data_IF_100474468424
#
_entry.id   IF_100474468424
#
_cell.length_a   1.000
_cell.length_b   1.000
_cell.length_c   1.000
_cell.angle_alpha   90.00
_cell.angle_beta   90.00
_cell.angle_gamma   90.00
#
_symmetry.space_group_name_H-M   'P 1'
#
loop_
_entity.id
_entity.type
_entity.pdbx_description
1 polymer ?
#
# COMPACT_ATOMS: atom_id res chain seq x y z
N UNK A 1 17.73 -6.18 12.26
CA UNK A 1 18.71 -5.83 11.41
C UNK A 1 18.67 -6.48 10.05
N UNK A 2 18.82 -4.93 9.74
CA UNK A 2 17.87 -4.44 8.26
C UNK A 2 19.43 -4.81 7.34
N UNK A 3 19.51 -6.16 6.87
CA UNK A 3 20.46 -6.18 5.90
C UNK A 3 20.20 -5.70 4.94
N UNK A 4 21.21 -4.69 4.03
CA UNK A 4 20.94 -4.10 2.47
C UNK A 4 21.11 -5.41 1.65
N UNK A 5 20.59 -5.45 0.63
CA UNK A 5 20.90 -5.66 -0.84
C UNK A 5 22.14 -5.93 -1.19
N UNK A 6 22.85 -6.83 -1.77
CA UNK A 6 24.49 -7.05 -2.25
C UNK A 6 23.81 -6.92 -3.06
N UNK A 7 24.92 -6.16 -3.89
CA UNK A 7 24.60 -6.21 -5.10
C UNK A 7 24.76 -7.48 -6.21
N UNK A 8 24.95 -8.45 -5.99
CA UNK A 8 25.08 -9.97 -6.23
C UNK A 8 23.61 -10.34 -6.58
N UNK A 9 22.99 -10.49 -5.09
CA UNK A 9 21.80 -10.47 -4.67
C UNK A 9 20.85 -9.85 -6.17
N UNK A 10 20.94 -8.64 -6.02
CA UNK A 10 20.62 -7.45 -6.64
C UNK A 10 20.31 -7.94 -8.65
N UNK A 11 21.61 -8.20 -9.26
CA UNK A 11 22.02 -9.05 -10.24
C UNK A 11 21.88 -9.93 -10.47
N UNK A 12 21.28 -11.06 -9.90
CA UNK A 12 21.12 -12.24 -9.65
C UNK A 12 19.13 -12.06 -10.02
N UNK A 13 18.39 -10.72 -9.10
CA UNK A 13 17.13 -10.32 -9.48
C UNK A 13 16.73 -9.99 -10.60
N UNK A 14 17.69 -8.97 -11.18
CA UNK A 14 17.75 -8.23 -12.66
C UNK A 14 17.56 -9.58 -14.05
N UNK A 15 18.58 -10.43 -13.92
CA UNK A 15 18.78 -11.42 -14.75
C UNK A 15 17.29 -12.30 -14.51
N UNK A 16 16.60 -12.29 -13.58
CA UNK A 16 15.15 -13.27 -13.69
C UNK A 16 14.05 -12.78 -14.27
N UNK A 17 14.12 -11.10 -14.52
CA UNK A 17 13.46 -10.40 -14.85
C UNK A 17 13.56 -10.47 -16.85
N UNK A 18 14.74 -10.04 -16.87
CA UNK A 18 15.35 -9.69 -18.55
C UNK A 18 16.86 -10.39 -18.21
N UNK A 19 17.23 -10.88 -19.52
CA UNK A 19 18.73 -10.90 -20.39
C UNK A 19 19.63 -10.28 -20.20
N UNK A 20 18.93 -9.07 -20.91
CA UNK A 20 19.71 -7.96 -21.59
C UNK A 20 19.44 -6.84 -20.00
N UNK A 21 20.53 -6.34 -20.12
CA UNK A 21 20.74 -5.04 -18.74
C UNK A 21 19.62 -4.06 -18.99
N UNK A 22 20.01 -3.64 -20.12
CA UNK A 22 18.86 -2.49 -19.77
C UNK A 22 17.29 -3.00 -19.78
N UNK A 23 16.61 -3.91 -20.57
CA UNK A 23 15.08 -4.36 -20.26
C UNK A 23 14.87 -5.12 -19.11
N UNK A 24 15.69 -5.85 -18.37
CA UNK A 24 15.72 -5.42 -17.14
C UNK A 24 15.20 -4.22 -16.08
N UNK A 25 16.60 -3.07 -16.33
CA UNK A 25 15.95 -2.09 -15.53
C UNK A 25 14.71 -1.18 -16.13
N UNK A 26 14.13 -1.49 -17.13
CA UNK A 26 13.22 -1.10 -17.55
C UNK A 26 11.56 -1.92 -16.58
N UNK A 27 11.44 -3.08 -16.29
CA UNK A 27 11.13 -4.30 -16.38
C UNK A 27 11.04 -4.08 -14.34
N UNK A 28 11.91 -3.90 -13.86
CA UNK A 28 12.12 -3.49 -12.44
C UNK A 28 11.73 -2.38 -11.93
N UNK A 29 11.74 -1.34 -13.14
CA UNK A 29 10.99 -0.13 -12.48
C UNK A 29 9.30 -0.02 -12.94
N UNK A 30 9.49 -0.66 -13.93
CA UNK A 30 7.38 -0.83 -13.70
C UNK A 30 6.79 -1.80 -12.72
N UNK A 31 7.69 -2.94 -12.42
CA UNK A 31 6.85 -3.53 -11.44
C UNK A 31 7.17 -2.99 -9.69
N UNK A 32 8.27 -2.01 -10.04
CA UNK A 32 8.65 -1.09 -8.65
C UNK A 32 7.57 -0.53 -8.21
N UNK A 33 6.96 0.61 -9.63
CA UNK A 33 5.28 1.22 -9.76
C UNK A 33 4.23 0.30 -9.77
N UNK A 34 4.27 -0.85 -10.12
CA UNK A 34 3.17 -1.24 -9.77
C UNK A 34 3.02 -1.63 -8.21
N UNK A 35 4.21 -2.25 -7.80
CA UNK A 35 4.03 -3.22 -6.06
C UNK A 35 3.84 -1.74 -5.09
N UNK A 36 4.49 -0.15 -5.81
CA UNK A 36 4.13 0.98 -5.01
C UNK A 36 2.54 1.22 -4.77
N UNK A 37 2.02 1.27 -6.10
CA UNK A 37 0.34 1.24 -5.93
C UNK A 37 -0.26 0.08 -4.93
N UNK A 38 -0.13 -1.13 -5.74
CA UNK A 38 -0.58 -2.01 -4.44
C UNK A 38 -0.21 -1.96 -3.24
N UNK A 39 0.48 -1.93 -2.19
CA UNK A 39 0.92 -1.01 -0.86
C UNK A 39 -0.06 0.42 -0.90
N UNK A 40 -0.06 1.56 -2.17
CA UNK A 40 -0.93 2.27 -1.52
C UNK A 40 -2.28 1.74 -1.90
N UNK A 41 -3.05 1.12 -2.60
CA UNK A 41 -4.09 0.89 -2.32
C UNK A 41 -4.66 0.03 -1.44
N UNK A 42 -3.71 -0.56 -0.66
CA UNK A 42 -3.88 -1.42 0.66
C UNK A 42 -4.11 -0.28 1.77
N UNK A 43 -3.29 0.41 1.32
CA UNK A 43 -3.23 1.82 2.60
C UNK A 43 -2.19 1.37 3.53
N UNK A 44 -1.41 1.42 2.58
CA UNK A 44 -0.11 1.20 3.61
C UNK A 44 0.94 2.02 3.96
N UNK A 45 1.80 2.60 5.18
CA UNK A 45 1.98 3.92 5.53
C UNK A 45 3.03 3.80 4.93
N UNK A 46 4.32 3.05 4.22
CA UNK A 46 5.17 3.18 3.66
C UNK A 46 5.15 2.38 2.30
N UNK A 47 4.84 2.97 1.23
CA UNK A 47 4.49 1.70 -0.30
C UNK A 47 5.82 1.74 -0.40
N UNK A 48 6.54 2.82 -0.71
CA UNK A 48 8.27 2.40 -0.94
C UNK A 48 9.08 1.82 -0.06
N UNK A 49 8.93 1.69 0.93
CA UNK A 49 9.91 1.41 1.82
C UNK A 49 9.13 -0.10 1.74
N UNK A 50 7.95 -0.38 1.83
CA UNK A 50 7.44 -2.21 1.67
C UNK A 50 7.81 -2.55 0.36
N UNK A 51 8.12 -1.68 -0.73
CA UNK A 51 8.34 -2.20 -1.95
C UNK A 51 9.76 -2.70 -1.95
N UNK A 52 10.48 -1.74 -1.45
CA UNK A 52 11.97 -2.28 -1.10
C UNK A 52 12.34 -3.74 -0.33
N UNK A 53 11.56 -3.55 0.85
CA UNK A 53 11.44 -4.54 1.50
C UNK A 53 11.09 -6.39 0.59
N UNK A 54 10.11 -5.96 0.08
CA UNK A 54 9.47 -6.85 -0.75
C UNK A 54 10.91 -7.09 -1.71
N UNK A 55 11.47 -6.14 -2.44
CA UNK A 55 12.88 -6.34 -3.61
C UNK A 55 13.80 -7.32 -2.46
N UNK A 56 13.70 -6.51 -1.35
CA UNK A 56 15.38 -7.69 -0.35
C UNK A 56 14.70 -8.86 -0.13
N UNK A 57 13.79 -9.33 0.14
CA UNK A 57 13.43 -10.58 0.37
C UNK A 57 13.46 -11.78 -0.35
N UNK A 58 13.10 -10.83 -1.55
CA UNK A 58 13.13 -12.03 -3.48
C UNK A 58 14.52 -11.91 -3.42
N UNK A 59 15.25 -11.37 -3.94
CA UNK A 59 17.06 -10.98 -4.02
C UNK A 59 17.45 -12.37 -2.67
N UNK A 60 16.84 -11.99 -1.36
CA UNK A 60 18.00 -13.17 -0.54
C UNK A 60 17.27 -14.60 -0.76
N UNK A 61 16.27 -14.79 -1.56
CA UNK A 61 15.52 -16.03 -1.71
C UNK A 61 15.93 -16.74 -2.55
N UNK A 62 16.72 -15.99 -3.97
CA UNK A 62 17.57 -15.72 -5.69
C UNK A 62 18.92 -16.44 -4.80
N UNK A 63 19.31 -15.67 -3.71
CA UNK A 63 20.37 -15.78 -3.16
C UNK A 63 20.48 -17.38 -2.47
N UNK A 64 19.80 -17.60 -2.27
CA UNK A 64 19.53 -18.86 -1.35
C UNK A 64 19.06 -19.72 -2.55
N UNK A 65 19.34 -20.09 -3.77
CA UNK A 65 19.11 -20.80 -4.60
C UNK A 65 17.55 -20.87 -4.95
N UNK A 66 16.90 -20.41 -5.01
CA UNK A 66 15.12 -20.74 -5.02
C UNK A 66 15.02 -20.33 -6.26
N UNK A 67 14.59 -21.28 -7.33
CA UNK A 67 14.02 -21.10 -8.55
C UNK A 67 12.99 -20.25 -8.53
N UNK A 68 12.54 -19.38 -9.21
CA UNK A 68 11.84 -18.23 -9.27
C UNK A 68 11.70 -18.43 -10.50
N UNK A 69 9.91 -19.31 -10.96
CA UNK A 69 9.77 -19.40 -12.69
C UNK A 69 8.75 -18.00 -13.10
N UNK A 70 8.29 -17.57 -12.24
CA UNK A 70 7.08 -16.75 -12.57
C UNK A 70 7.75 -15.20 -11.28
N UNK A 71 9.06 -14.51 -11.71
CA UNK A 71 8.98 -13.37 -10.87
C UNK A 71 7.68 -12.48 -10.31
N UNK A 72 6.92 -12.10 -11.41
CA UNK A 72 5.85 -11.15 -11.57
C UNK A 72 4.89 -11.44 -10.24
N UNK A 73 4.05 -13.06 -10.23
CA UNK A 73 3.63 -13.60 -9.27
C UNK A 73 3.84 -13.71 -7.83
N UNK A 74 4.98 -14.40 -8.18
CA UNK A 74 6.41 -14.39 -7.10
C UNK A 74 6.45 -12.86 -5.58
N UNK A 75 6.62 -11.81 -6.62
CA UNK A 75 6.77 -10.73 -6.00
C UNK A 75 5.43 -9.94 -5.24
N UNK A 76 4.31 -10.66 -6.00
CA UNK A 76 3.08 -10.06 -5.49
C UNK A 76 2.76 -11.03 -3.94
N UNK A 77 2.93 -12.45 -4.37
CA UNK A 77 2.71 -13.03 -2.85
C UNK A 77 4.03 -12.83 -1.73
N UNK A 78 5.13 -12.28 -2.12
CA UNK A 78 5.85 -11.58 -0.70
C UNK A 78 5.31 -9.97 -0.85
N UNK A 79 5.21 -9.42 -1.37
CA UNK A 79 4.45 -8.24 -1.38
C UNK A 79 3.38 -8.28 -0.42
N UNK A 80 2.16 -8.72 -0.68
CA UNK A 80 1.29 -9.49 -0.01
C UNK A 80 1.21 -9.60 1.55
N UNK A 81 2.24 -10.56 1.83
CA UNK A 81 2.91 -10.91 3.19
C UNK A 81 3.75 -9.81 3.47
N UNK A 82 4.83 -9.31 3.10
CA UNK A 82 4.94 -7.71 3.66
C UNK A 82 3.67 -6.60 3.91
N UNK A 83 2.78 -6.53 3.43
CA UNK A 83 1.77 -5.80 4.06
C UNK A 83 0.87 -6.41 4.68
N UNK A 84 0.42 -8.18 5.15
CA UNK A 84 0.12 -8.40 6.58
C UNK A 84 0.70 -7.92 7.62
N UNK A 85 2.24 -8.48 7.11
CA UNK A 85 3.22 -7.93 8.55
C UNK A 85 2.72 -7.01 8.65
N UNK A 86 3.29 -5.62 8.10
CA UNK A 86 3.26 -4.35 8.72
C UNK A 86 1.37 -3.82 8.90
N UNK A 87 0.75 -4.34 8.46
CA UNK A 87 -1.06 -4.55 8.73
C UNK A 87 -0.48 -5.32 10.33
N UNK A 88 -0.07 -6.52 10.71
CA UNK A 88 0.29 -7.21 12.18
C UNK A 88 0.86 -6.92 12.98
N UNK A 89 1.64 -5.80 12.78
CA UNK A 89 2.72 -5.63 13.43
C UNK A 89 2.29 -4.11 13.93
N UNK A 90 1.09 -3.63 13.46
CA UNK A 90 0.05 -2.85 14.48
C UNK A 90 -0.83 -3.82 15.09
N UNK A 91 -1.03 -4.91 15.26
CA UNK A 91 -2.33 -5.40 15.70
C UNK A 91 -1.62 -6.89 16.64
N UNK A 92 -0.55 -6.27 17.57
CA UNK A 92 -0.05 -6.59 18.58
C UNK A 92 -0.74 -6.15 19.70
N UNK A 93 -1.88 -5.37 19.45
CA UNK A 93 -3.37 -5.03 20.04
C UNK A 93 -4.86 -5.59 19.62
N UNK A 94 -4.74 -6.22 18.79
CA UNK A 94 -6.22 -6.14 17.62
C UNK A 94 -6.26 -7.90 17.45
N UNK A 95 -7.65 -8.22 17.23
CA UNK A 95 -8.19 -9.64 17.13
C UNK A 95 -7.90 -9.88 15.45
N UNK A 96 -7.84 -11.16 14.79
CA UNK A 96 -7.94 -11.39 13.59
C UNK A 96 -9.22 -11.12 13.10
N UNK A 97 -9.98 -9.96 12.23
CA UNK A 97 -10.73 -10.25 11.10
C UNK A 97 -10.26 -10.66 9.72
N UNK A 98 -10.63 -11.47 9.27
CA UNK A 98 -10.39 -11.94 7.65
C UNK A 98 -11.42 -10.84 7.09
N UNK A 99 -10.42 -10.31 6.20
CA UNK A 99 -11.39 -9.47 4.91
C UNK A 99 -11.04 -10.25 3.55
N UNK A 100 -12.23 -11.06 3.30
CA UNK A 100 -12.42 -11.16 2.01
C UNK A 100 -12.27 -10.45 1.14
N UNK A 101 -11.57 -9.84 0.64
CA UNK A 101 -11.77 -8.84 -0.97
C UNK A 101 -12.85 -9.66 -2.21
N UNK A 102 -14.24 -9.02 -2.31
CA UNK A 102 -14.44 -9.45 -3.73
C UNK A 102 -13.88 -8.83 -4.56
N UNK A 103 -13.08 -9.71 -5.32
CA UNK A 103 -12.98 -9.71 -7.11
C UNK A 103 -13.68 -9.15 -7.50
N UNK A 104 -14.78 -7.82 -8.45
CA UNK A 104 -15.70 -7.83 -8.83
C UNK A 104 -15.06 -7.20 -10.15
N UNK A 105 -15.11 -8.21 -11.13
CA UNK A 105 -14.86 -7.93 -12.33
C UNK A 105 -16.16 -7.44 -12.96
N UNK A 106 -16.29 -6.09 -14.51
CA UNK A 106 -17.23 -6.23 -15.54
C UNK A 106 -18.69 -5.96 -14.96
N UNK A 107 -19.10 -4.42 -14.48
CA UNK A 107 -20.61 -3.59 -14.35
C UNK A 107 -20.36 -2.62 -15.46
N UNK A 108 -21.01 -2.66 -16.03
CA UNK A 108 -21.45 -1.47 -17.05
C UNK A 108 -20.84 0.09 -16.99
N UNK A 109 -20.43 0.84 -17.52
CA UNK A 109 -19.73 1.82 -17.57
C UNK A 109 -20.56 3.24 -16.85
N UNK A 110 -22.29 2.97 -17.21
CA UNK A 110 -22.54 3.88 -16.48
C UNK A 110 -23.09 3.39 -14.95
N UNK A 111 -23.54 2.30 -15.17
CA UNK A 111 -23.36 2.28 -13.45
C UNK A 111 -22.23 1.62 -12.56
N UNK A 112 -21.19 1.93 -13.05
CA UNK A 112 -19.57 2.30 -12.69
C UNK A 112 -20.06 3.66 -12.10
N UNK A 113 -20.14 4.62 -12.60
CA UNK A 113 -20.35 6.27 -12.45
C UNK A 113 -21.08 6.31 -11.45
N UNK A 114 -22.61 5.91 -11.08
CA UNK A 114 -23.12 6.41 -9.85
C UNK A 114 -22.66 5.47 -8.68
N UNK A 115 -22.20 4.30 -8.60
CA UNK A 115 -21.30 3.63 -7.82
C UNK A 115 -20.29 4.36 -7.14
N UNK A 116 -19.74 5.15 -8.08
CA UNK A 116 -18.84 5.64 -7.86
C UNK A 116 -18.99 7.01 -6.91
N UNK A 117 -20.07 7.49 -7.43
CA UNK A 117 -20.76 8.59 -6.80
C UNK A 117 -21.02 8.52 -5.82
N UNK A 118 -21.92 7.08 -5.58
CA UNK A 118 -22.18 6.53 -4.34
C UNK A 118 -21.53 7.04 -3.09
N UNK A 119 -19.86 6.11 -3.50
CA UNK A 119 -18.77 5.63 -2.73
C UNK A 119 -18.40 7.05 -2.37
N UNK A 120 -18.21 8.49 -2.86
CA UNK A 120 -17.57 9.58 -2.95
C UNK A 120 -18.77 10.55 -1.92
N UNK A 121 -19.88 10.42 -2.02
CA UNK A 121 -20.76 11.18 -0.95
C UNK A 121 -20.17 9.92 0.46
N UNK A 122 -20.15 9.08 0.31
CA UNK A 122 -20.14 8.38 1.53
C UNK A 122 -18.53 8.81 2.16
N UNK A 123 -17.31 8.60 1.45
CA UNK A 123 -16.07 9.17 2.03
C UNK A 123 -16.57 10.79 2.31
N UNK A 124 -17.45 11.47 2.10
CA UNK A 124 -17.13 13.03 2.24
C UNK A 124 -18.11 13.28 3.89
N UNK A 125 -19.21 12.40 3.57
CA UNK A 125 -19.80 12.24 5.25
C UNK A 125 -18.80 11.75 6.25
N UNK A 126 -17.95 10.61 5.57
CA UNK A 126 -16.71 9.65 7.13
C UNK A 126 -15.96 10.62 7.62
N UNK A 127 -15.76 11.53 6.09
CA UNK A 127 -14.23 12.53 6.81
C UNK A 127 -14.92 13.81 7.38
N UNK A 128 -16.02 13.90 7.03
CA UNK A 128 -17.02 15.24 7.87
C UNK A 128 -17.48 14.41 9.33
N UNK A 129 -17.32 13.27 9.67
CA UNK A 129 -17.42 12.73 10.82
C UNK A 129 -15.97 12.70 11.85
N UNK A 130 -15.20 12.81 11.19
CA UNK A 130 -13.75 12.68 12.07
C UNK A 130 -13.75 14.47 12.67
N UNK A 131 -12.73 13.75 13.66
CA UNK A 131 -12.36 14.76 14.34
C UNK A 131 -12.08 16.05 13.42
N UNK A 132 -11.61 17.08 13.56
CA UNK A 132 -10.96 18.45 12.74
C UNK A 132 -9.92 18.32 12.24
N UNK A 133 -8.81 17.89 13.14
CA UNK A 133 -7.67 17.59 13.59
C UNK A 133 -6.62 16.06 13.19
N UNK A 134 -8.12 15.24 13.06
CA UNK A 134 -8.01 14.10 12.29
C UNK A 134 -8.23 13.96 10.73
N UNK A 135 -9.22 14.72 10.47
CA UNK A 135 -9.93 14.96 8.97
C UNK A 135 -8.24 15.76 8.39
N UNK A 136 -7.78 16.94 8.73
CA UNK A 136 -6.74 17.83 8.56
C UNK A 136 -4.98 16.65 8.13
N UNK A 137 -5.46 15.76 9.16
CA UNK A 137 -4.09 14.67 9.38
C UNK A 137 -4.47 14.23 7.86
N UNK A 138 -5.17 13.24 7.96
CA UNK A 138 -5.53 12.63 6.67
C UNK A 138 -5.84 12.85 5.31
N UNK A 139 -6.39 14.38 5.24
CA UNK A 139 -6.43 14.74 3.93
C UNK A 139 -5.10 15.32 3.38
N UNK A 140 -3.84 15.60 4.65
CA UNK A 140 -2.73 16.43 4.18
C UNK A 140 -1.76 15.11 4.06
N UNK A 141 -1.61 14.35 4.40
CA UNK A 141 -1.23 13.15 4.63
C UNK A 141 -0.54 12.34 3.03
N UNK A 142 -2.13 12.54 2.48
CA UNK A 142 -2.73 11.58 0.93
C UNK A 142 -2.53 12.32 -0.07
N UNK A 143 -2.78 14.16 0.33
CA UNK A 143 -2.80 15.16 -0.73
C UNK A 143 -1.90 15.01 -2.03
N UNK A 144 -0.65 14.13 -1.82
CA UNK A 144 0.61 14.21 -3.29
C UNK A 144 0.21 13.23 -3.63
N UNK A 145 0.73 13.04 -4.74
CA UNK A 145 0.95 12.30 -5.83
C UNK A 145 2.44 12.30 -6.18
N UNK A 146 3.39 11.50 -5.84
CA UNK A 146 5.30 11.35 -6.86
C UNK A 146 5.72 11.76 -5.97
N UNK A 147 7.04 11.77 -5.97
CA UNK A 147 8.60 12.21 -5.35
C UNK A 147 8.32 12.98 -3.60
N UNK A 148 7.68 14.40 -3.96
CA UNK A 148 7.26 15.23 -2.91
C UNK A 148 6.92 14.59 -1.20
N UNK A 149 6.19 13.13 -1.54
CA UNK A 149 5.39 12.26 -0.32
C UNK A 149 6.56 12.58 0.78
N UNK A 150 7.85 12.03 0.43
CA UNK A 150 8.27 11.40 1.58
C UNK A 150 9.06 12.79 2.47
N UNK A 151 9.68 13.65 2.04
CA UNK A 151 9.65 15.44 2.71
C UNK A 151 8.73 15.83 3.02
N UNK A 152 7.72 16.24 2.50
CA UNK A 152 6.13 16.62 3.46
C UNK A 152 5.60 15.29 4.32
N UNK A 153 5.37 13.89 4.30
CA UNK A 153 5.47 13.29 5.10
C UNK A 153 6.35 14.04 6.75
N UNK A 154 7.84 14.22 6.38
CA UNK A 154 8.49 14.29 7.10
C UNK A 154 8.26 15.50 7.79
N UNK A 155 8.01 16.66 6.99
CA UNK A 155 7.53 18.01 7.26
C UNK A 155 5.94 17.98 8.47
N UNK A 156 5.00 17.28 7.91
CA UNK A 156 3.98 16.69 8.70
C UNK A 156 4.27 16.23 9.97
N UNK A 157 4.68 15.29 10.17
CA UNK A 157 5.48 14.31 11.40
C UNK A 157 6.04 15.58 12.12
N UNK A 158 7.18 16.23 11.93
CA UNK A 158 8.31 17.94 12.85
C UNK A 158 7.03 18.54 12.85
N UNK A 159 6.03 18.89 12.22
CA UNK A 159 5.32 20.04 12.58
C UNK A 159 3.94 19.70 13.73
N UNK A 160 3.78 18.24 13.77
CA UNK A 160 3.29 17.77 14.52
C UNK A 160 3.73 17.32 15.91
N UNK A 161 5.21 17.52 16.21
CA UNK A 161 6.12 16.22 17.18
C UNK A 161 6.35 14.52 17.14
N UNK A 162 5.55 14.31 15.91
CA UNK A 162 5.56 12.79 16.08
C UNK A 162 7.10 12.42 15.31
N UNK A 163 7.24 11.56 15.68
CA UNK A 163 8.17 10.19 14.83
C UNK A 163 7.18 9.96 13.92
N UNK A 164 8.21 9.80 12.47
CA UNK A 164 8.21 9.20 10.65
C UNK A 164 6.52 8.15 11.31
N UNK A 165 7.19 7.01 11.95
CA UNK A 165 6.00 5.60 12.20
C UNK A 165 4.85 6.10 12.90
N UNK A 166 4.87 6.76 13.81
CA UNK A 166 3.74 7.04 14.46
C UNK A 166 2.83 7.79 14.11
N UNK A 167 3.36 9.03 12.95
CA UNK A 167 2.63 9.76 12.10
C UNK A 167 2.19 8.27 10.77
N UNK A 168 2.50 7.74 10.66
CA UNK A 168 2.26 6.72 9.60
C UNK A 168 1.01 5.83 10.38
N UNK A 169 1.65 5.37 11.52
CA UNK A 169 0.33 4.57 12.23
C UNK A 169 -0.69 5.47 13.09
N UNK A 170 -0.51 6.80 13.09
CA UNK A 170 -1.97 7.69 13.15
C UNK A 170 -2.33 7.71 11.95
N UNK A 171 -1.92 7.87 11.26
CA UNK A 171 -3.02 8.01 9.41
C UNK A 171 -3.30 6.33 9.32
N UNK A 172 -2.47 5.24 8.96
CA UNK A 172 -3.14 4.10 9.18
C UNK A 172 -4.76 4.05 10.11
N UNK A 173 -4.52 4.11 11.45
CA UNK A 173 -6.14 4.16 12.03
C UNK A 173 -7.11 5.02 11.84
N UNK A 174 -6.65 6.25 11.11
CA UNK A 174 -7.79 7.21 10.20
C UNK A 174 -7.96 6.20 9.10
N UNK A 175 -7.19 5.58 8.38
CA UNK A 175 -8.06 5.38 7.45
C UNK A 175 -8.88 4.01 7.23
N UNK A 176 -8.40 2.93 9.04
CA UNK A 176 -8.93 2.01 8.90
C UNK A 176 -10.64 2.32 9.58
N UNK A 177 -10.58 3.84 10.10
CA UNK A 177 -11.79 4.12 10.73
C UNK A 177 -12.58 4.28 9.45
N UNK A 178 -12.33 5.46 8.12
CA UNK A 178 -13.09 5.75 7.15
C UNK A 178 -13.37 4.94 6.35
N UNK A 179 -12.54 3.81 6.04
CA UNK A 179 -12.70 2.47 5.30
C UNK A 179 -14.17 1.42 5.96
N UNK A 180 -13.79 1.73 7.33
CA UNK A 180 -15.30 0.60 8.51
C UNK A 180 -16.24 1.55 7.68
N UNK A 181 -16.18 3.09 8.06
CA UNK A 181 -17.25 4.08 7.90
C UNK A 181 -18.28 4.40 6.73
N UNK A 182 -17.15 4.04 5.95
CA UNK A 182 -17.72 3.96 4.29
C UNK A 182 -17.77 3.01 3.61
N UNK A 183 -17.80 1.31 4.37
CA UNK A 183 -18.50 0.29 3.66
C UNK A 183 -19.68 0.23 4.60
N UNK A 184 -20.03 0.26 5.59
CA UNK A 184 -21.40 0.72 6.70
C UNK A 184 -22.14 1.70 5.44
N UNK A 185 -21.91 2.64 5.39
CA UNK A 185 -22.51 3.91 4.53
C UNK A 185 -22.69 3.68 3.02
N UNK A 186 -22.02 2.71 2.30
CA UNK A 186 -22.14 2.17 0.81
C UNK A 186 -23.18 1.05 1.41
N UNK A 187 -23.12 0.23 1.63
CA UNK A 187 -24.07 -1.20 2.53
C UNK A 187 -25.96 -0.70 2.61
N UNK A 188 -25.72 0.39 3.59
CA UNK A 188 -26.97 1.13 3.99
C UNK A 188 -27.24 1.41 2.80
N UNK A 189 -26.83 2.37 1.60
CA UNK A 189 -27.52 3.05 0.43
C UNK A 189 -27.69 1.92 -0.58
N UNK A 190 -27.12 0.99 -0.62
CA UNK A 190 -27.65 -0.20 -1.51
C UNK A 190 -28.27 -0.97 -1.06
N UNK A 191 -28.64 -1.49 0.10
CA UNK A 191 -29.94 -1.90 0.48
C UNK A 191 -31.02 -1.21 0.59
N UNK A 192 -31.10 -0.43 -0.24
CA UNK A 192 -32.63 0.62 -0.21
C UNK A 192 -32.41 0.73 -2.04
#
# INVERSE_FOLDING_TARGET
MASALTSEAFAKFLACLDADGERAGEKYEDLRRTLIKFFEWRGAPFPEDQTDETFNRIARRLDEGVEIKNVGGYCYEVARRVCLEALKGNDRKRDPLETNYPNTASADATDSALERERRLDCLEHCLNRLPAESRALIVEYYQDEKRDRIERRKALAEALGLRREALANRAQRLRDKLERCVMRCFNEKTAI
#
